data_IF_061125098038
#
_entry.id   IF_061125098038
#
_cell.length_a   1.000
_cell.length_b   1.000
_cell.length_c   1.000
_cell.angle_alpha   90.00
_cell.angle_beta   90.00
_cell.angle_gamma   90.00
#
_symmetry.space_group_name_H-M   'P 1'
#
loop_
_entity.id
_entity.type
_entity.pdbx_description
1 polymer ?
#
# COMPACT_ATOMS: atom_id res chain seq x y z
N UNK A 1 -1.04 -14.68 -16.16
CA UNK A 1 -0.56 -14.96 -15.00
C UNK A 1 -0.79 -14.06 -13.33
N UNK A 2 -0.75 -14.31 -12.01
CA UNK A 2 -0.89 -13.99 -11.12
C UNK A 2 -0.01 -12.30 -11.40
N UNK A 3 0.74 -12.53 -11.10
CA UNK A 3 1.94 -11.49 -11.00
C UNK A 3 2.06 -10.48 -12.05
N UNK A 4 1.15 -10.16 -13.24
CA UNK A 4 1.11 -9.29 -14.26
C UNK A 4 -0.21 -8.82 -13.87
N UNK A 5 -0.89 -9.96 -13.38
CA UNK A 5 -2.33 -9.27 -13.12
C UNK A 5 -1.94 -8.21 -11.76
N UNK A 6 -1.14 -8.37 -10.86
CA UNK A 6 -1.59 -7.46 -10.12
C UNK A 6 -0.46 -6.69 -9.94
N UNK A 7 0.74 -6.00 -10.99
CA UNK A 7 1.38 -5.08 -11.20
C UNK A 7 0.32 -4.38 -12.27
N UNK A 8 -0.50 -4.93 -12.83
CA UNK A 8 -1.61 -4.21 -13.55
C UNK A 8 -2.39 -3.32 -12.83
N UNK A 9 -2.72 -4.15 -11.37
CA UNK A 9 -3.78 -3.35 -10.14
C UNK A 9 -2.87 -2.44 -9.88
N UNK A 10 -1.63 -2.88 -9.57
CA UNK A 10 -0.91 -1.63 -8.61
C UNK A 10 -0.64 0.11 -9.63
N UNK A 11 -0.55 -0.49 -10.55
CA UNK A 11 -0.17 0.49 -11.69
C UNK A 11 -1.79 1.20 -11.41
N UNK A 12 -3.01 0.93 -12.04
CA UNK A 12 -4.00 1.77 -11.45
C UNK A 12 -3.79 1.97 -10.08
N UNK A 13 -4.57 1.62 -9.26
CA UNK A 13 -4.23 2.64 -7.90
C UNK A 13 -3.11 3.29 -7.96
N UNK A 14 -2.32 3.38 -8.14
CA UNK A 14 -0.71 4.63 -8.25
C UNK A 14 -1.47 6.04 -9.21
N UNK A 15 -2.08 5.15 -10.22
CA UNK A 15 -2.65 6.60 -11.02
C UNK A 15 -4.09 7.13 -10.35
N UNK A 16 -4.51 6.11 -9.51
CA UNK A 16 -5.92 6.79 -9.17
C UNK A 16 -5.14 7.75 -8.19
N UNK A 17 -4.48 7.18 -7.12
CA UNK A 17 -3.92 7.80 -5.99
C UNK A 17 -3.53 9.11 -6.16
N UNK A 18 -2.37 9.60 -7.35
CA UNK A 18 -2.10 10.77 -7.94
C UNK A 18 -3.23 11.07 -8.63
N UNK A 19 -3.97 10.81 -9.05
CA UNK A 19 -5.17 11.71 -9.50
C UNK A 19 -5.63 12.43 -8.22
N UNK A 20 -5.96 11.77 -7.25
CA UNK A 20 -6.82 12.13 -6.05
C UNK A 20 -5.63 13.27 -5.10
N UNK A 21 -4.21 13.10 -5.72
CA UNK A 21 -3.17 13.91 -4.80
C UNK A 21 -3.47 15.08 -5.77
N UNK A 22 -3.40 14.98 -6.78
CA UNK A 22 -3.58 16.94 -7.88
C UNK A 22 -4.58 16.98 -7.17
N UNK A 23 -5.62 16.01 -7.19
CA UNK A 23 -7.07 17.53 -6.79
C UNK A 23 -6.97 18.09 -5.07
N UNK A 24 -6.55 17.63 -4.55
CA UNK A 24 -6.29 17.51 -3.30
C UNK A 24 -5.15 18.67 -3.02
N UNK A 25 -4.17 19.39 -4.13
CA UNK A 25 -2.58 19.93 -4.21
C UNK A 25 -1.93 19.03 -3.64
N UNK A 26 -1.51 17.88 -2.98
CA UNK A 26 -0.91 17.30 -2.61
C UNK A 26 0.45 17.06 -3.27
N UNK A 27 1.73 17.01 -2.56
CA UNK A 27 3.06 17.03 -3.90
C UNK A 27 3.72 15.81 -3.85
N UNK A 28 3.08 14.52 -3.25
CA UNK A 28 3.73 13.10 -3.32
C UNK A 28 2.69 12.26 -2.80
N UNK A 29 3.17 11.10 -3.00
CA UNK A 29 2.47 9.99 -2.05
C UNK A 29 3.26 9.55 -1.46
N UNK A 30 2.61 8.79 -0.37
CA UNK A 30 3.03 7.82 1.09
C UNK A 30 2.54 6.80 0.81
N UNK A 31 3.19 5.48 0.61
CA UNK A 31 2.67 4.18 0.59
C UNK A 31 2.87 3.46 1.46
N UNK A 32 2.83 2.29 1.73
CA UNK A 32 3.04 1.02 2.82
C UNK A 32 4.02 -0.12 2.17
N UNK A 33 4.85 0.07 1.08
CA UNK A 33 5.17 -1.30 0.21
C UNK A 33 6.30 -1.42 1.15
N UNK A 34 7.11 -2.55 0.62
CA UNK A 34 8.37 -3.33 1.84
C UNK A 34 8.60 -4.46 0.86
N UNK A 35 9.78 -4.35 0.70
CA UNK A 35 10.54 -5.67 -0.25
C UNK A 35 11.41 -6.71 0.67
N UNK A 36 10.50 -6.53 2.22
CA UNK A 36 11.47 -7.75 3.24
C UNK A 36 11.19 -9.15 3.04
N UNK A 37 10.68 -9.36 1.86
CA UNK A 37 10.33 -11.47 1.95
C UNK A 37 10.73 -11.32 0.51
N UNK A 38 10.28 -10.83 -0.66
CA UNK A 38 10.61 -11.22 -1.76
C UNK A 38 11.23 -10.31 -2.67
N UNK A 39 12.35 -9.67 -2.09
CA UNK A 39 13.14 -9.02 -2.47
C UNK A 39 12.81 -8.33 -4.20
N UNK A 40 13.69 -9.52 -4.93
CA UNK A 40 13.84 -9.45 -5.98
C UNK A 40 12.65 -8.86 -6.91
N UNK A 41 11.62 -9.81 -7.11
CA UNK A 41 10.29 -9.59 -7.69
C UNK A 41 9.40 -8.25 -6.88
N UNK A 42 10.01 -7.64 -6.04
CA UNK A 42 9.14 -6.70 -5.33
C UNK A 42 9.96 -5.17 -6.32
N UNK A 43 11.35 -5.56 -6.45
CA UNK A 43 12.04 -4.67 -6.61
C UNK A 43 11.64 -4.33 -8.16
N UNK A 44 11.22 -5.11 -8.84
CA UNK A 44 10.51 -4.84 -10.47
C UNK A 44 9.57 -4.66 -10.16
N UNK A 45 8.14 -4.84 -9.45
CA UNK A 45 7.09 -4.53 -9.67
C UNK A 45 7.24 -3.14 -8.75
N UNK A 46 8.02 -2.83 -8.44
CA UNK A 46 8.29 -1.05 -7.41
C UNK A 46 8.72 -0.15 -8.69
N UNK A 47 9.89 -0.80 -9.77
CA UNK A 47 10.08 -0.03 -10.76
C UNK A 47 8.70 0.12 -11.89
N UNK A 48 8.15 -0.89 -12.21
CA UNK A 48 7.02 -0.91 -12.72
C UNK A 48 6.29 0.03 -12.36
N UNK A 49 5.56 0.19 -11.07
CA UNK A 49 4.61 1.25 -10.62
C UNK A 49 5.02 2.30 -10.74
N UNK A 50 6.38 2.61 -10.43
CA UNK A 50 6.58 3.86 -10.47
C UNK A 50 6.70 4.59 -12.20
N UNK A 51 6.76 3.62 -13.08
CA UNK A 51 6.63 4.82 -14.02
C UNK A 51 5.22 5.31 -14.36
N UNK A 52 4.37 4.91 -13.87
CA UNK A 52 3.05 5.66 -13.97
C UNK A 52 3.13 7.00 -12.73
N UNK A 53 3.91 7.25 -12.16
CA UNK A 53 3.55 8.22 -11.20
C UNK A 53 4.99 9.13 -11.85
N UNK A 54 4.00 10.41 -12.22
CA UNK A 54 4.71 11.94 -12.37
C UNK A 54 4.97 13.00 -11.31
N UNK A 55 4.78 11.98 -9.94
CA UNK A 55 5.26 13.13 -8.62
C UNK A 55 5.88 11.90 -7.62
N UNK A 56 6.70 12.54 -6.94
CA UNK A 56 7.41 11.70 -6.00
C UNK A 56 6.69 10.94 -4.82
N UNK A 57 6.87 9.36 -4.88
CA UNK A 57 6.64 8.57 -3.84
C UNK A 57 7.55 8.09 -3.06
N UNK A 58 7.19 8.16 -1.66
CA UNK A 58 7.76 7.99 -0.80
C UNK A 58 7.31 6.84 0.03
N UNK A 59 8.16 5.77 0.42
CA UNK A 59 7.91 4.47 1.04
C UNK A 59 9.18 3.83 2.18
N UNK A 60 8.59 4.89 3.24
CA UNK A 60 9.10 5.01 4.53
C UNK A 60 9.47 3.31 5.39
N UNK A 61 8.75 2.38 4.67
CA UNK A 61 8.85 1.09 5.21
C UNK A 61 9.80 0.09 4.26
N UNK A 62 10.04 0.47 3.13
CA UNK A 62 10.66 -0.28 2.09
C UNK A 62 11.76 -1.59 2.67
N UNK A 63 12.79 -0.63 3.91
CA UNK A 63 13.65 -1.76 4.31
C UNK A 63 13.07 -2.80 5.56
N UNK A 64 11.88 -2.40 5.95
CA UNK A 64 11.73 -3.20 6.84
C UNK A 64 10.54 -4.20 6.26
N UNK A 65 11.30 -5.72 6.99
CA UNK A 65 10.41 -6.94 6.97
C UNK A 65 8.61 -7.05 7.76
N UNK A 66 7.96 -8.02 7.04
CA UNK A 66 6.74 -8.02 7.47
C UNK A 66 7.00 -7.92 8.74
N UNK A 67 7.64 -8.65 10.12
CA UNK A 67 7.95 -8.39 11.33
C UNK A 67 7.87 -7.32 12.02
N UNK A 68 9.12 -6.74 11.47
CA UNK A 68 9.42 -5.48 12.12
C UNK A 68 8.37 -3.84 12.03
N UNK A 69 7.80 -4.74 10.22
CA UNK A 69 6.56 -3.58 10.70
C UNK A 69 5.21 -3.73 11.55
N UNK A 70 4.72 -4.95 11.83
CA UNK A 70 4.08 -5.54 12.70
C UNK A 70 4.42 -4.84 14.22
N UNK A 71 5.75 -4.78 14.44
CA UNK A 71 6.34 -4.79 16.26
C UNK A 71 6.26 -3.24 16.28
N UNK A 72 5.99 -2.52 14.82
CA UNK A 72 5.98 -1.25 14.76
C UNK A 72 4.71 -0.54 15.05
N UNK A 73 4.02 -0.95 14.10
CA UNK A 73 2.20 -0.92 14.20
C UNK A 73 1.40 -0.91 15.75
N UNK A 74 2.42 -2.40 15.93
CA UNK A 74 2.01 -2.65 17.96
C UNK A 74 2.45 -1.55 18.99
N UNK A 75 3.24 -1.22 18.64
CA UNK A 75 3.99 0.06 19.88
C UNK A 75 3.37 1.22 19.52
N UNK A 76 2.97 1.82 17.88
CA UNK A 76 2.17 3.22 17.82
C UNK A 76 0.57 2.87 18.36
N UNK A 77 0.24 1.59 18.42
CA UNK A 77 -1.41 1.19 18.25
C UNK A 77 -1.88 1.02 17.21
N UNK A 78 -1.32 1.00 16.07
CA UNK A 78 -2.24 1.37 14.70
C UNK A 78 -2.80 -0.20 14.48
N UNK A 79 -2.10 -0.62 14.75
CA UNK A 79 -2.53 -2.60 14.23
C UNK A 79 -4.03 -3.01 14.55
N UNK A 80 -3.91 -2.14 16.22
CA UNK A 80 -5.50 -2.36 17.22
C UNK A 80 -6.21 -1.65 16.64
N UNK A 81 -5.97 -0.56 16.21
CA UNK A 81 -7.03 0.52 14.81
C UNK A 81 -7.61 -0.15 13.81
N UNK A 82 -6.54 -0.74 13.23
CA UNK A 82 -6.56 -1.56 11.69
C UNK A 82 -7.52 -2.94 12.04
N UNK A 83 -7.37 -3.50 13.33
CA UNK A 83 -7.93 -4.85 13.56
C UNK A 83 -9.65 -4.50 13.84
N UNK A 84 -9.86 -3.15 14.32
CA UNK A 84 -11.50 -2.61 14.95
C UNK A 84 -12.01 -1.92 13.26
N UNK A 85 -11.16 -1.76 12.50
CA UNK A 85 -12.46 -1.29 11.28
C UNK A 85 -12.46 -2.60 10.88
N UNK A 86 -11.52 -3.59 10.30
CA UNK A 86 -11.32 -4.28 9.51
C UNK A 86 -12.96 -5.86 9.97
N UNK A 87 -12.94 -5.53 11.56
CA UNK A 87 -13.93 -6.20 11.77
C UNK A 87 -15.06 -5.46 11.91
N UNK A 88 -15.06 -4.44 11.56
CA UNK A 88 -16.33 -3.30 12.04
C UNK A 88 -16.97 -3.26 9.95
N UNK A 89 -16.15 -3.58 9.50
CA UNK A 89 -16.17 -3.55 7.69
C UNK A 89 -16.99 -5.09 7.17
N UNK A 90 -16.67 -6.40 7.98
CA UNK A 90 -17.08 -7.38 8.26
C UNK A 90 -18.69 -7.53 8.37
N UNK A 91 -18.90 -6.75 9.52
CA UNK A 91 -20.46 -7.02 10.13
C UNK A 91 -21.27 -5.87 8.90
N UNK A 92 -20.65 -4.81 8.47
CA UNK A 92 -21.60 -4.05 7.50
C UNK A 92 -21.74 -5.19 5.92
N UNK A 93 -20.81 -6.05 6.08
CA UNK A 93 -20.78 -6.52 4.59
C UNK A 93 -21.96 -7.78 4.91
N UNK A 94 -22.08 -8.05 6.28
CA UNK A 94 -22.84 -9.58 6.47
C UNK A 94 -24.29 -8.92 6.63
N UNK A 95 -24.72 -7.71 7.09
CA UNK A 95 -25.64 -6.91 7.33
C UNK A 95 -26.25 -7.02 5.90
N UNK A 96 -25.85 -6.38 4.63
CA UNK A 96 -26.47 -5.97 3.33
C UNK A 96 -27.08 -7.33 2.63
N UNK A 97 -27.15 -8.97 3.37
CA UNK A 97 -27.53 -10.19 3.00
C UNK A 97 -28.82 -10.38 3.49
#
# INVERSE_FOLDING_TARGET
PHEELTIIMRRYMMKIAEAFARQDKCLGLITGESIGQVASQTMHSLAVTNEVCTMPVFRPLIGFDKQEIVDISEKIGTRHLFCRMRTAARSSLQSIR
#
